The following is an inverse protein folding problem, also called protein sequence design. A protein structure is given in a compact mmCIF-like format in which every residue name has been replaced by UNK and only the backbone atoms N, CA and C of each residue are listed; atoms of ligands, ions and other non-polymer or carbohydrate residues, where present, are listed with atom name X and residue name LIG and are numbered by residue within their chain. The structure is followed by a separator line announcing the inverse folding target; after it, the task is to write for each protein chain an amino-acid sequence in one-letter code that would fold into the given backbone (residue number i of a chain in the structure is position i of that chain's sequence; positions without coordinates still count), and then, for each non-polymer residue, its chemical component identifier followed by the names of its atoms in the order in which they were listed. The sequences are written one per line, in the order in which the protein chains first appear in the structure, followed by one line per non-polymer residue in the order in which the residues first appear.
data_IF_367016089586
#
_entry.id   IF_367016089586
#
_cell.length_a   1.000
_cell.length_b   1.000
_cell.length_c   1.000
_cell.angle_alpha   90.00
_cell.angle_beta   90.00
_cell.angle_gamma   90.00
#
_symmetry.space_group_name_H-M   'P 1'
#
loop_
_entity.id
_entity.type
_entity.pdbx_description
1 polymer ?
#
# COMPACT_ATOMS: atom_id res chain seq x y z
N UNK A 1 -26.63 -45.74 -52.70
CA UNK A 1 -26.81 -44.85 -52.11
C UNK A 1 -26.49 -44.70 -50.96
N UNK A 2 -25.20 -43.87 -50.71
CA UNK A 2 -24.93 -44.02 -49.22
C UNK A 2 -24.99 -42.55 -48.87
N UNK A 3 -25.37 -42.23 -47.47
CA UNK A 3 -25.66 -41.20 -47.04
C UNK A 3 -24.30 -40.90 -46.48
N UNK A 4 -23.68 -39.76 -46.35
CA UNK A 4 -22.25 -39.28 -45.67
C UNK A 4 -23.02 -38.44 -44.48
N UNK A 5 -22.85 -39.16 -43.13
CA UNK A 5 -22.76 -38.54 -42.03
C UNK A 5 -21.79 -37.47 -41.48
N UNK A 6 -21.56 -36.23 -41.95
CA UNK A 6 -21.06 -35.44 -41.48
C UNK A 6 -21.01 -35.65 -39.60
N UNK A 7 -19.57 -35.48 -38.99
CA UNK A 7 -19.22 -35.29 -37.13
C UNK A 7 -19.63 -34.05 -36.71
N UNK A 8 -21.01 -33.75 -36.08
CA UNK A 8 -20.89 -32.94 -35.41
C UNK A 8 -19.76 -31.74 -34.48
N UNK A 9 -18.85 -31.09 -34.73
CA UNK A 9 -18.55 -30.15 -34.06
C UNK A 9 -18.66 -29.92 -32.29
N UNK A 10 -18.26 -31.13 -31.54
CA UNK A 10 -18.39 -31.29 -30.01
C UNK A 10 -17.11 -30.25 -29.84
N UNK A 11 -17.23 -29.16 -29.71
CA UNK A 11 -15.94 -27.85 -29.15
C UNK A 11 -16.50 -28.29 -27.69
N UNK A 12 -15.20 -29.02 -26.96
CA UNK A 12 -15.70 -29.07 -25.74
C UNK A 12 -15.56 -28.23 -24.62
N UNK A 13 -16.51 -28.52 -23.41
CA UNK A 13 -16.04 -27.69 -22.28
C UNK A 13 -14.75 -27.48 -21.93
N UNK A 14 -13.70 -28.46 -21.96
CA UNK A 14 -12.23 -28.20 -21.34
C UNK A 14 -11.64 -27.16 -22.35
N UNK A 15 -12.06 -26.54 -23.61
CA UNK A 15 -11.41 -25.55 -24.43
C UNK A 15 -11.70 -24.36 -23.65
N UNK A 16 -13.18 -23.86 -23.16
CA UNK A 16 -13.50 -22.62 -22.45
C UNK A 16 -12.89 -22.41 -21.31
N UNK A 17 -13.02 -23.77 -20.46
CA UNK A 17 -11.76 -23.88 -19.21
C UNK A 17 -10.33 -23.67 -19.16
N UNK A 18 -9.65 -24.08 -20.32
CA UNK A 18 -8.62 -23.27 -20.54
C UNK A 18 -8.37 -22.04 -20.70
N UNK A 19 -9.29 -21.79 -21.31
CA UNK A 19 -9.63 -20.25 -22.06
C UNK A 19 -9.47 -19.04 -20.27
N UNK A 20 -10.47 -19.30 -19.09
CA UNK A 20 -10.55 -18.79 -18.30
C UNK A 20 -9.55 -19.14 -17.38
N UNK A 21 -8.71 -20.34 -17.37
CA UNK A 21 -7.62 -20.50 -16.57
C UNK A 21 -6.73 -19.53 -17.16
N UNK A 22 -6.18 -19.38 -18.47
CA UNK A 22 -5.43 -18.63 -19.01
C UNK A 22 -5.43 -17.43 -18.54
N UNK A 23 -6.59 -16.78 -18.43
CA UNK A 23 -6.16 -15.19 -18.10
C UNK A 23 -6.31 -14.79 -16.71
N UNK A 24 -6.29 -15.81 -15.81
CA UNK A 24 -6.15 -15.59 -14.14
C UNK A 24 -5.00 -15.62 -13.52
N UNK A 25 -3.76 -16.28 -14.55
CA UNK A 25 -2.21 -17.09 -14.46
C UNK A 25 -1.67 -15.92 -14.16
N UNK A 26 -1.69 -14.66 -15.03
CA UNK A 26 -1.00 -13.60 -14.45
C UNK A 26 -0.99 -12.13 -13.51
N UNK A 27 -1.78 -12.91 -12.16
CA UNK A 27 -2.04 -12.15 -11.04
C UNK A 27 -0.68 -12.62 -10.62
N UNK A 28 0.55 -12.88 -10.45
CA UNK A 28 1.73 -12.78 -9.71
C UNK A 28 1.44 -12.97 -8.11
N UNK A 29 1.96 -13.35 -7.25
CA UNK A 29 1.59 -13.13 -5.53
C UNK A 29 1.28 -11.77 -5.63
N UNK A 30 0.29 -12.03 -4.60
CA UNK A 30 0.01 -10.33 -4.01
C UNK A 30 1.06 -9.75 -3.29
N UNK A 31 1.72 -8.51 -3.44
CA UNK A 31 2.79 -7.53 -3.70
C UNK A 31 2.92 -7.57 -2.20
N UNK A 32 4.10 -7.95 -1.59
CA UNK A 32 3.69 -7.45 0.00
C UNK A 32 5.51 -6.35 0.07
N UNK A 33 5.49 -5.79 1.11
CA UNK A 33 6.19 -5.17 1.80
C UNK A 33 6.73 -5.39 3.48
N UNK A 34 7.42 -4.28 3.34
CA UNK A 34 8.01 -4.26 5.29
C UNK A 34 7.54 -3.62 6.28
N UNK A 35 7.42 -2.30 5.13
CA UNK A 35 7.46 -0.62 5.52
C UNK A 35 8.35 -0.36 6.04
N UNK A 36 9.45 -0.67 5.43
CA UNK A 36 10.78 -0.04 5.60
C UNK A 36 11.26 0.94 4.26
N UNK A 37 11.19 1.95 4.21
CA UNK A 37 11.14 3.10 3.26
C UNK A 37 12.41 3.10 2.58
N UNK A 38 12.43 3.07 1.14
CA UNK A 38 13.43 2.79 0.58
C UNK A 38 14.54 4.46 -0.28
N UNK A 39 13.77 5.41 -0.22
CA UNK A 39 13.45 6.15 -1.06
C UNK A 39 11.95 7.36 -0.74
N UNK A 40 13.07 8.74 -0.54
CA UNK A 40 11.78 9.89 -0.49
C UNK A 40 11.45 10.50 -2.11
N UNK A 41 10.64 9.73 -2.65
CA UNK A 41 10.50 10.30 -3.91
C UNK A 41 9.29 11.96 -3.96
N UNK A 42 9.07 12.16 -5.06
CA UNK A 42 8.65 13.36 -5.67
C UNK A 42 7.72 13.06 -6.47
N UNK A 43 6.01 13.91 -6.57
CA UNK A 43 5.33 13.71 -7.16
C UNK A 43 5.32 14.42 -8.46
N UNK A 44 5.87 14.55 -10.02
CA UNK A 44 6.40 15.36 -10.40
C UNK A 44 4.86 15.92 -11.21
N UNK A 45 3.88 14.82 -11.67
CA UNK A 45 2.46 15.28 -12.10
C UNK A 45 1.60 14.35 -12.02
N UNK A 46 0.26 14.79 -11.65
CA UNK A 46 -1.15 14.56 -11.29
C UNK A 46 -1.85 14.42 -12.71
N UNK A 47 -2.12 13.93 -13.42
CA UNK A 47 -3.49 13.74 -14.87
C UNK A 47 -4.40 12.80 -14.59
N UNK A 48 -6.12 13.72 -14.08
CA UNK A 48 -6.98 13.38 -13.95
C UNK A 48 -7.56 12.34 -15.18
N UNK A 49 -7.84 11.44 -15.25
CA UNK A 49 -8.58 10.69 -16.25
C UNK A 49 -9.76 10.36 -15.98
N UNK A 50 -10.63 10.73 -16.30
CA UNK A 50 -12.20 10.70 -15.74
C UNK A 50 -12.39 10.70 -14.49
N UNK A 51 -12.61 9.37 -13.33
CA UNK A 51 -12.39 8.99 -12.25
C UNK A 51 -11.24 9.11 -11.60
N UNK A 52 -10.12 8.40 -12.69
CA UNK A 52 -9.36 7.70 -11.89
C UNK A 52 -8.06 8.63 -12.46
N UNK A 53 -6.90 8.46 -11.86
CA UNK A 53 -5.82 9.33 -12.03
C UNK A 53 -4.35 8.81 -12.41
N UNK A 54 -3.69 9.45 -13.35
CA UNK A 54 -2.29 8.83 -13.34
C UNK A 54 -0.85 10.22 -12.69
N UNK A 55 -0.24 9.22 -12.31
CA UNK A 55 0.68 9.97 -11.26
C UNK A 55 1.87 9.81 -11.75
N UNK A 56 2.88 10.46 -11.58
CA UNK A 56 4.17 10.22 -12.10
C UNK A 56 4.94 10.61 -11.09
N UNK A 57 6.40 10.05 -10.82
CA UNK A 57 6.66 9.84 -9.39
C UNK A 57 7.94 9.99 -10.00
N UNK A 58 9.06 11.22 -9.58
CA UNK A 58 10.39 11.00 -9.66
C UNK A 58 11.18 9.95 -8.44
N UNK A 59 11.71 9.29 -8.85
CA UNK A 59 12.55 8.07 -7.92
C UNK A 59 13.70 7.67 -8.72
N UNK A 60 14.75 7.18 -7.97
CA UNK A 60 16.04 6.91 -8.23
C UNK A 60 16.73 5.68 -8.04
N UNK A 61 16.07 5.25 -6.64
CA UNK A 61 16.59 3.73 -6.07
C UNK A 61 15.51 2.61 -6.33
N UNK A 62 14.19 3.08 -6.02
CA UNK A 62 13.15 2.19 -6.14
C UNK A 62 12.76 1.35 -7.58
N UNK A 63 13.17 2.29 -8.36
CA UNK A 63 12.93 2.41 -9.87
C UNK A 63 14.45 1.41 -10.78
N UNK A 64 15.45 0.94 -9.49
CA UNK A 64 16.47 0.14 -9.78
C UNK A 64 16.51 -1.58 -9.86
N UNK A 65 16.28 -2.18 -10.72
CA UNK A 65 15.62 -3.49 -10.74
C UNK A 65 14.05 -3.37 -11.22
N UNK A 66 13.65 -2.54 -10.97
CA UNK A 66 12.02 -2.68 -11.20
C UNK A 66 11.64 -2.80 -12.65
N UNK A 67 10.74 -3.91 -13.23
CA UNK A 67 10.01 -4.13 -14.20
C UNK A 67 8.76 -3.00 -14.41
N UNK A 68 8.53 -2.88 -15.40
CA UNK A 68 7.05 -2.84 -15.89
C UNK A 68 6.10 -3.55 -15.36
N UNK A 69 4.85 -3.09 -14.58
CA UNK A 69 4.50 -4.38 -14.07
C UNK A 69 4.34 -4.57 -12.65
N UNK A 70 5.85 -4.34 -11.77
CA UNK A 70 5.68 -4.66 -10.41
C UNK A 70 5.61 -3.20 -9.86
N UNK A 71 5.61 -4.19 -8.07
CA UNK A 71 4.64 -3.08 -7.48
C UNK A 71 5.74 -2.15 -6.80
N UNK A 72 5.22 -0.72 -6.62
CA UNK A 72 5.79 0.04 -5.63
C UNK A 72 5.17 0.45 -4.62
N UNK A 73 5.33 0.68 -3.53
CA UNK A 73 4.20 0.71 -2.01
C UNK A 73 4.63 2.56 -2.57
N UNK A 74 3.85 3.59 -2.94
CA UNK A 74 3.74 5.17 -2.72
C UNK A 74 2.61 5.37 -1.40
N UNK A 75 3.36 5.85 -0.29
CA UNK A 75 2.55 6.72 1.05
C UNK A 75 2.05 5.40 1.81
N UNK A 76 2.79 3.92 1.35
CA UNK A 76 1.78 3.32 1.99
C UNK A 76 0.84 2.36 1.10
N UNK A 77 0.47 3.04 -0.28
CA UNK A 77 -0.57 2.33 -1.30
C UNK A 77 0.49 1.39 -2.35
N UNK A 78 -0.02 0.52 -2.52
CA UNK A 78 0.28 -0.64 -3.67
C UNK A 78 -0.23 -0.15 -4.88
N UNK A 79 1.10 0.66 -5.96
CA UNK A 79 0.71 0.81 -6.89
C UNK A 79 1.70 -0.04 -8.14
N UNK A 80 0.68 -0.17 -9.14
CA UNK A 80 1.45 -1.09 -10.20
C UNK A 80 2.93 0.51 -11.03
N UNK A 81 3.98 0.01 -10.62
CA UNK A 81 4.82 0.64 -11.82
C UNK A 81 5.23 0.50 -13.28
N UNK A 82 4.30 1.51 -14.04
CA UNK A 82 3.96 2.22 -15.51
C UNK A 82 5.33 2.83 -15.89
N UNK A 83 5.34 2.64 -17.07
CA UNK A 83 6.82 3.71 -18.08
C UNK A 83 7.87 4.00 -16.99
N UNK A 84 8.29 3.32 -16.80
CA UNK A 84 9.40 3.26 -15.68
C UNK A 84 10.62 3.85 -16.49
N UNK A 85 11.29 4.95 -16.19
CA UNK A 85 12.36 6.18 -16.99
C UNK A 85 13.60 5.83 -16.10
N UNK A 86 14.04 6.97 -16.49
CA UNK A 86 15.91 6.80 -15.90
C UNK A 86 15.49 7.18 -14.59
N UNK A 87 14.66 8.19 -14.24
CA UNK A 87 14.52 9.09 -12.72
C UNK A 87 13.18 9.19 -12.33
N UNK A 88 12.42 8.02 -13.13
CA UNK A 88 10.80 8.26 -12.58
C UNK A 88 10.25 7.12 -13.08
N UNK A 89 9.05 7.05 -12.35
CA UNK A 89 7.78 5.78 -12.64
C UNK A 89 6.61 6.60 -12.90
N UNK A 90 5.78 5.95 -13.52
CA UNK A 90 4.09 6.45 -13.60
C UNK A 90 3.08 5.19 -12.87
N UNK A 91 2.27 5.72 -12.55
CA UNK A 91 1.50 4.66 -11.79
C UNK A 91 -0.50 5.41 -12.33
N UNK A 92 -1.13 4.28 -12.50
CA UNK A 92 -2.38 4.08 -12.74
C UNK A 92 -3.19 4.75 -11.70
N UNK A 93 -3.95 5.31 -10.59
CA UNK A 93 -4.60 5.26 -9.71
C UNK A 93 -6.11 5.25 -9.87
N UNK A 94 -7.10 4.39 -9.27
CA UNK A 94 -8.52 4.07 -9.21
C UNK A 94 -9.15 4.92 -8.62
N UNK A 95 -10.16 5.22 -8.94
CA UNK A 95 -11.31 6.02 -8.26
C UNK A 95 -11.09 5.74 -6.91
N UNK A 96 -11.29 4.31 -6.53
CA UNK A 96 -11.30 3.64 -5.15
C UNK A 96 -10.14 4.19 -4.19
N UNK A 97 -8.97 4.13 -5.05
CA UNK A 97 -7.50 4.38 -3.90
C UNK A 97 -7.18 5.91 -3.87
N UNK A 98 -8.08 7.23 -4.98
CA UNK A 98 -7.85 8.17 -4.69
C UNK A 98 -8.88 8.83 -3.51
N UNK A 99 -10.21 8.01 -3.30
CA UNK A 99 -11.14 8.50 -2.64
C UNK A 99 -10.51 8.02 -0.97
N UNK A 100 -10.06 6.73 -0.88
CA UNK A 100 -9.60 6.09 0.52
C UNK A 100 -8.35 6.21 1.12
N UNK A 101 -7.04 7.10 0.12
CA UNK A 101 -5.80 7.18 0.53
C UNK A 101 -5.77 8.74 0.37
N UNK A 102 -4.17 9.19 0.86
CA UNK A 102 -4.12 10.35 0.67
C UNK A 102 -3.53 10.54 -0.86
N UNK A 103 -3.67 9.98 -1.21
CA UNK A 103 -2.91 9.91 -3.15
C UNK A 103 -4.20 10.86 -3.77
N UNK A 104 -5.16 10.61 -3.45
CA UNK A 104 -6.16 11.79 -3.88
C UNK A 104 -6.23 13.25 -3.88
N UNK A 105 -5.26 13.64 -2.59
CA UNK A 105 -4.59 14.81 -2.39
C UNK A 105 -3.43 15.22 -3.21
N UNK A 106 -2.70 14.63 -3.54
CA UNK A 106 -1.39 14.65 -4.22
C UNK A 106 -1.46 15.59 -5.39
N UNK A 107 0.06 16.56 -5.57
CA UNK A 107 0.04 17.42 -6.03
C UNK A 107 1.59 18.00 -6.56
N UNK A 108 1.75 18.14 -7.76
CA UNK A 108 3.56 18.52 -8.19
C UNK A 108 4.13 18.88 -7.34
N UNK A 109 5.07 18.38 -7.03
CA UNK A 109 6.09 18.89 -6.02
C UNK A 109 5.81 17.91 -4.13
N UNK A 110 4.79 17.54 -4.43
CA UNK A 110 4.69 16.76 -3.05
C UNK A 110 5.56 15.74 -2.42
N UNK A 111 5.95 15.88 -1.55
CA UNK A 111 7.07 14.25 -1.32
C UNK A 111 6.33 13.20 -0.74
N UNK A 112 6.75 11.89 -1.31
CA UNK A 112 5.89 10.29 -1.22
C UNK A 112 7.04 9.75 -0.91
N UNK A 113 6.57 8.76 0.56
CA UNK A 113 7.92 7.64 0.89
C UNK A 113 7.42 6.13 -0.18
N UNK A 114 8.62 5.99 -0.35
CA UNK A 114 8.45 4.65 -1.86
C UNK A 114 9.13 3.55 -0.98
N UNK A 115 8.79 2.31 -1.57
CA UNK A 115 9.18 1.10 -1.44
C UNK A 115 8.97 -0.04 -2.46
N UNK A 116 9.91 -0.97 -2.59
CA UNK A 116 9.44 -1.92 -3.57
C UNK A 116 9.02 -3.32 -2.94
N UNK A 117 8.20 -3.63 -3.44
CA UNK A 117 7.74 -5.11 -3.29
C UNK A 117 9.02 -6.03 -2.79
N UNK A 118 8.60 -6.64 -1.52
CA UNK A 118 9.97 -7.60 -1.39
C UNK A 118 9.80 -9.14 -2.30
N UNK A 119 11.14 -9.26 -2.75
CA UNK A 119 11.75 -10.63 -2.79
C UNK A 119 11.74 -11.67 -2.35
N UNK A 120 12.34 -13.33 -2.64
CA UNK A 120 12.43 -14.29 -1.38
C UNK A 120 13.74 -13.75 -0.67
N UNK A 121 14.84 -12.86 -0.98
CA UNK A 121 16.18 -12.62 -0.05
C UNK A 121 15.24 -11.66 0.39
N UNK A 122 14.48 -10.33 0.25
CA UNK A 122 14.34 -9.53 1.31
C UNK A 122 14.21 -9.71 3.04
N UNK A 123 14.91 -9.00 3.75
CA UNK A 123 14.81 -9.13 5.29
C UNK A 123 13.46 -8.61 5.48
N UNK A 124 12.71 -9.21 6.60
CA UNK A 124 11.18 -8.33 7.07
C UNK A 124 11.89 -7.36 7.94
N UNK A 125 12.39 -6.43 7.60
CA UNK A 125 12.75 -5.53 8.77
C UNK A 125 11.54 -4.62 10.10
N UNK A 126 10.71 -4.79 8.65
CA UNK A 126 9.43 -3.96 9.69
C UNK A 126 8.50 -5.35 10.14
N UNK A 127 7.08 -5.03 9.30
CA UNK A 127 6.29 -6.26 9.85
C UNK A 127 4.87 -6.49 8.39
N UNK A 128 4.65 -7.40 8.21
CA UNK A 128 4.15 -7.37 6.97
C UNK A 128 3.13 -6.29 6.40
N UNK A 129 3.38 -5.69 5.16
CA UNK A 129 2.45 -4.30 5.00
C UNK A 129 2.29 -4.67 3.40
N UNK A 130 0.95 -4.90 2.89
CA UNK A 130 0.67 -5.17 1.64
C UNK A 130 0.36 -4.03 0.69
N UNK A 131 0.03 -2.71 1.32
CA UNK A 131 -0.19 -1.28 0.38
C UNK A 131 -1.69 -1.32 0.35
N UNK A 132 -2.18 -2.34 1.20
CA UNK A 132 -3.92 -2.08 1.36
C UNK A 132 -4.50 -0.86 2.18
N UNK A 133 -4.51 0.53 2.69
CA UNK A 133 -4.90 0.86 3.60
C UNK A 133 -6.42 0.68 3.43
N UNK A 134 -6.12 0.89 4.98
CA UNK A 134 -7.84 0.74 5.42
C UNK A 134 -8.26 2.08 5.68
N UNK A 135 -7.48 2.92 6.27
CA UNK A 135 -8.21 4.32 6.68
C UNK A 135 -7.63 5.33 6.21
N UNK A 136 -7.77 6.65 6.17
CA UNK A 136 -6.85 7.57 6.20
C UNK A 136 -7.41 7.95 7.92
N UNK A 137 -5.72 8.20 8.26
CA UNK A 137 -5.59 9.26 9.87
C UNK A 137 -5.50 10.75 9.57
N UNK A 138 -4.91 11.35 10.76
CA UNK A 138 -4.68 12.53 11.09
C UNK A 138 -3.40 13.18 11.90
N UNK A 139 -2.76 13.46 11.47
CA UNK A 139 -1.38 14.04 12.02
C UNK A 139 -2.25 14.78 13.03
N UNK A 140 -2.22 14.51 14.26
CA UNK A 140 -2.59 15.61 15.70
C UNK A 140 -1.71 16.29 16.30
N UNK A 141 -0.01 15.59 16.54
CA UNK A 141 0.86 16.27 17.38
C UNK A 141 2.07 15.85 17.16
N UNK A 142 3.49 16.98 16.47
CA UNK A 142 4.12 16.11 16.52
C UNK A 142 5.41 17.02 18.09
N UNK A 143 6.14 16.16 18.94
CA UNK A 143 6.53 16.79 20.15
C UNK A 143 7.71 16.12 19.99
N UNK A 144 8.82 17.21 19.83
CA UNK A 144 10.48 17.08 19.99
C UNK A 144 11.33 17.01 21.36
N UNK A 145 11.78 16.02 21.14
CA UNK A 145 12.71 15.53 22.52
C UNK A 145 13.96 15.59 22.35
N UNK A 146 14.49 16.44 21.02
CA UNK A 146 15.90 16.27 20.32
C UNK A 146 16.53 15.60 19.62
N UNK A 147 16.68 14.26 20.48
CA UNK A 147 17.40 13.22 19.31
C UNK A 147 15.93 11.92 18.85
N UNK A 148 14.37 12.08 19.45
CA UNK A 148 13.74 11.26 18.86
C UNK A 148 12.27 12.78 19.17
N UNK A 149 11.32 11.99 18.44
CA UNK A 149 10.11 12.71 17.99
C UNK A 149 9.14 11.86 18.64
N UNK A 150 7.61 12.66 19.32
CA UNK A 150 6.49 11.87 19.53
C UNK A 150 5.87 12.18 18.61
N UNK A 151 5.34 11.50 17.71
CA UNK A 151 4.21 11.69 16.53
C UNK A 151 2.74 11.00 16.99
N UNK A 152 1.68 11.56 17.02
CA UNK A 152 0.51 11.69 17.73
C UNK A 152 -0.46 11.54 16.49
N UNK A 153 -1.30 10.28 16.05
CA UNK A 153 -1.92 9.88 14.86
C UNK A 153 -3.40 9.62 15.27
N UNK A 154 -4.55 10.79 14.93
CA UNK A 154 -5.74 10.19 15.09
C UNK A 154 -5.98 8.77 13.77
N UNK A 155 -7.02 8.18 14.76
CA UNK A 155 -7.50 6.97 13.69
C UNK A 155 -9.20 7.15 13.70
N UNK A 156 -9.89 6.40 12.63
CA UNK A 156 -11.33 6.72 12.53
C UNK A 156 -11.89 5.06 13.49
N UNK A 157 -13.04 5.40 13.88
CA UNK A 157 -13.38 3.82 15.14
C UNK A 157 -13.12 2.90 14.50
N UNK A 158 -13.33 2.30 13.13
CA UNK A 158 -13.70 1.43 12.68
C UNK A 158 -11.93 0.51 12.45
N UNK A 159 -11.36 0.97 12.58
CA UNK A 159 -9.44 0.52 13.06
C UNK A 159 -9.57 0.26 14.50
N UNK A 160 -9.64 1.00 15.23
CA UNK A 160 -9.96 0.80 16.57
C UNK A 160 -9.41 -0.82 17.02
N UNK A 161 -9.70 -1.46 16.57
CA UNK A 161 -9.99 -2.94 17.16
C UNK A 161 -8.70 -3.79 17.13
N UNK A 162 -8.05 -3.32 16.18
CA UNK A 162 -6.64 -3.92 15.45
C UNK A 162 -5.76 -3.26 15.62
N UNK A 163 -5.88 -2.04 15.91
CA UNK A 163 -4.47 -1.30 16.82
C UNK A 163 -4.13 -2.13 18.43
N UNK A 164 -2.84 -2.31 18.87
CA UNK A 164 -2.30 -2.71 20.17
C UNK A 164 -1.40 -2.18 20.38
N UNK A 165 -1.51 -2.19 21.90
CA UNK A 165 -0.16 -1.33 22.17
C UNK A 165 0.78 -1.80 22.40
N UNK A 166 1.87 -1.74 21.67
CA UNK A 166 3.24 -2.47 21.17
C UNK A 166 3.12 -3.17 19.94
N UNK A 167 2.16 -2.88 19.33
CA UNK A 167 1.78 -3.69 18.03
C UNK A 167 2.31 -3.18 16.96
N UNK A 168 2.15 -3.39 15.94
CA UNK A 168 2.85 -2.81 14.54
C UNK A 168 1.42 -2.22 13.55
N UNK A 169 1.56 -0.53 13.30
CA UNK A 169 0.80 -0.16 12.07
C UNK A 169 1.84 0.52 11.36
N UNK A 170 1.07 0.46 9.74
CA UNK A 170 1.86 1.55 9.09
C UNK A 170 1.66 2.68 8.97
N UNK A 171 2.07 3.73 8.60
CA UNK A 171 1.99 5.06 8.32
C UNK A 171 2.45 5.70 7.16
N UNK A 172 1.58 5.94 6.25
CA UNK A 172 1.86 6.53 5.08
C UNK A 172 3.34 5.40 4.47
N UNK A 173 3.08 4.34 4.85
CA UNK A 173 3.74 2.87 4.53
C UNK A 173 5.00 2.61 5.37
N UNK A 174 5.42 3.54 6.68
CA UNK A 174 6.42 3.28 7.53
C UNK A 174 5.92 2.27 8.17
N UNK A 175 6.56 1.30 8.75
CA UNK A 175 6.08 0.39 9.93
C UNK A 175 6.50 0.89 11.21
N UNK A 176 5.81 1.33 12.27
CA UNK A 176 5.73 1.65 13.31
C UNK A 176 5.48 1.03 14.75
N UNK A 177 5.43 1.20 15.73
CA UNK A 177 5.33 0.45 16.69
C UNK A 177 4.56 1.71 17.53
N UNK A 178 3.25 1.43 18.20
CA UNK A 178 2.36 2.26 18.93
C UNK A 178 3.05 2.01 20.86
N UNK A 179 3.48 3.57 20.46
CA UNK A 179 3.50 2.86 21.83
C UNK A 179 2.86 4.26 23.07
N UNK A 180 1.72 4.29 22.45
CA UNK A 180 0.79 4.75 23.38
C UNK A 180 -0.50 4.99 22.63
N UNK A 181 -1.79 4.49 23.22
CA UNK A 181 -2.78 3.88 22.26
C UNK A 181 -3.89 4.75 23.80
N UNK A 182 -5.25 5.04 22.88
CA UNK A 182 -6.36 5.61 23.14
C UNK A 182 -7.26 5.17 22.18
N UNK A 183 -8.32 5.64 22.88
CA UNK A 183 -9.75 5.57 21.81
C UNK A 183 -9.68 6.06 20.12
N UNK A 184 -8.99 7.00 20.91
CA UNK A 184 -9.18 8.02 19.65
C UNK A 184 -7.85 8.50 18.71
N UNK A 185 -6.18 8.22 19.45
CA UNK A 185 -5.14 8.25 18.86
C UNK A 185 -4.30 7.27 19.43
N UNK A 186 -3.34 7.37 18.36
CA UNK A 186 -1.80 6.53 19.16
C UNK A 186 -0.79 7.11 19.17
N UNK A 187 0.36 6.76 19.90
CA UNK A 187 1.62 7.82 19.55
C UNK A 187 2.83 6.74 19.54
N UNK A 188 3.36 6.99 18.47
CA UNK A 188 4.62 6.62 18.12
C UNK A 188 5.96 7.50 18.24
N UNK A 189 6.97 6.68 18.61
CA UNK A 189 8.18 7.16 18.98
C UNK A 189 9.11 7.13 17.46
N UNK A 190 9.84 8.27 16.73
CA UNK A 190 10.75 8.52 15.47
C UNK A 190 11.84 8.80 16.32
N UNK A 191 13.04 8.10 15.69
CA UNK A 191 14.04 7.98 15.69
C UNK A 191 14.86 8.67 14.22
N UNK A 192 15.96 9.96 14.84
CA UNK A 192 16.08 10.62 13.68
C UNK A 192 16.34 10.18 12.71
N UNK A 193 16.84 8.81 11.95
CA UNK A 193 16.94 8.47 10.58
C UNK A 193 15.38 7.94 10.20
N UNK A 194 14.22 7.80 10.98
CA UNK A 194 13.21 7.39 10.22
C UNK A 194 12.66 8.61 10.01
N UNK A 195 13.21 9.75 10.56
CA UNK A 195 12.50 11.07 10.43
C UNK A 195 13.07 11.42 9.23
N UNK A 196 14.15 11.68 9.47
CA UNK A 196 14.82 12.10 7.73
C UNK A 196 14.61 11.43 6.29
N UNK A 197 14.36 9.88 6.32
CA UNK A 197 14.41 9.58 5.50
C UNK A 197 12.90 8.99 4.55
N UNK A 198 11.77 9.69 5.80
CA UNK A 198 10.54 9.77 5.41
C UNK A 198 9.65 10.79 5.28
N UNK A 199 8.77 10.91 4.75
CA UNK A 199 7.69 12.25 4.36
C UNK A 199 7.20 12.67 5.91
N UNK A 200 7.41 12.38 7.15
CA UNK A 200 7.06 12.41 8.11
C UNK A 200 7.46 14.13 8.51
N UNK A 201 8.60 14.53 8.68
CA UNK A 201 9.33 15.11 8.53
C UNK A 201 8.49 16.65 7.55
N UNK A 202 7.81 16.00 6.65
CA UNK A 202 7.47 16.79 5.97
C UNK A 202 6.04 17.45 6.34
N UNK A 203 5.53 16.49 6.95
CA UNK A 203 3.66 16.74 7.30
C UNK A 203 3.37 18.06 8.64
N UNK A 204 2.26 18.46 8.33
CA UNK A 204 1.73 19.29 9.00
C UNK A 204 0.77 18.76 10.32
N UNK A 205 0.87 19.47 11.34
CA UNK A 205 -0.69 19.15 12.59
C UNK A 205 -1.60 19.44 11.01
N UNK A 206 -2.78 18.42 11.50
CA UNK A 206 -4.21 18.52 10.75
C UNK A 206 -4.18 17.95 9.16
N UNK A 207 -2.60 17.54 8.91
CA UNK A 207 -2.58 16.84 7.21
C UNK A 207 -3.18 15.11 7.95
N UNK A 208 -3.57 14.68 6.84
CA UNK A 208 -4.26 13.37 6.26
C UNK A 208 -2.76 12.32 6.30
N UNK A 209 -3.20 11.51 6.80
CA UNK A 209 -2.10 9.91 6.57
C UNK A 209 -2.68 8.83 6.18
N UNK A 210 -1.86 7.74 5.42
CA UNK A 210 -2.99 6.49 5.13
C UNK A 210 -2.27 5.61 6.93
N UNK A 211 -3.55 4.69 6.98
CA UNK A 211 -3.19 4.05 7.77
C UNK A 211 -3.18 2.55 7.20
N UNK A 212 -2.82 1.41 7.13
CA UNK A 212 -2.37 0.18 7.40
C UNK A 212 -1.96 -0.63 8.67
N UNK A 213 -3.45 -1.11 8.78
CA UNK A 213 -3.46 -2.51 10.04
C UNK A 213 -2.71 -3.36 9.68
N UNK A 214 -2.10 -3.80 10.92
CA UNK A 214 -1.23 -5.19 11.06
C UNK A 214 -2.04 -6.61 10.38
N UNK A 215 -2.11 -7.06 9.31
CA UNK A 215 -2.88 -8.26 8.42
C UNK A 215 -3.38 -8.62 9.12
N UNK A 216 -2.22 -9.75 10.44
CA UNK A 216 -2.62 -10.63 11.31
C UNK A 216 -3.89 -10.33 11.99
N UNK A 217 -4.03 -9.08 12.89
CA UNK A 217 -5.12 -8.68 13.35
C UNK A 217 -6.39 -8.80 12.38
N UNK A 218 -6.87 -8.38 11.26
CA UNK A 218 -7.78 -8.93 10.61
C UNK A 218 -8.29 -10.21 10.66
N UNK A 219 -6.89 -11.20 10.40
CA UNK A 219 -7.11 -12.82 10.32
C UNK A 219 -8.00 -13.38 11.45
N UNK A 220 -7.06 -12.64 12.61
CA UNK A 220 -7.81 -13.02 14.45
C UNK A 220 -9.24 -12.38 14.27
N UNK A 221 -9.37 -11.26 13.67
CA UNK A 221 -10.79 -10.97 14.18
C UNK A 221 -11.84 -11.91 12.95
N UNK A 222 -11.52 -12.58 11.95
CA UNK A 222 -12.33 -13.43 10.99
C UNK A 222 -12.31 -14.76 11.30
N UNK A 223 -11.51 -14.75 12.17
CA UNK A 223 -11.24 -16.62 13.03
C UNK A 223 -12.21 -16.60 14.11
N UNK A 224 -12.22 -15.27 14.91
CA UNK A 224 -12.97 -15.27 16.25
C UNK A 224 -14.63 -15.65 16.07
N UNK A 225 -15.27 -13.80 14.30
CA UNK A 225 -16.26 -14.37 13.93
C UNK A 225 -16.60 -15.83 13.80
N UNK A 226 -15.97 -16.34 13.18
CA UNK A 226 -16.17 -17.78 13.07
C UNK A 226 -16.58 -18.74 13.72
N UNK A 227 -15.87 -18.64 15.15
CA UNK A 227 -15.83 -19.62 16.14
C UNK A 227 -17.11 -19.40 16.86
N UNK A 228 -17.53 -18.44 17.19
CA UNK A 228 -18.95 -17.61 17.62
C UNK A 228 -20.66 -18.33 16.66
N UNK A 229 -20.17 -18.70 15.36
CA UNK A 229 -20.98 -18.98 14.70
C UNK A 229 -21.49 -20.83 14.88
N UNK A 230 -20.48 -21.78 15.58
CA UNK A 230 -20.42 -22.43 15.68
C UNK A 230 -21.03 -23.17 17.20
#
# INVERSE_FOLDING_TARGET
MDACVEPSSRHSRLDRFASFISLQINKGPNPLFTGIIEELGRVHSVEQRGENARIVIEAHIVIEGTNHGDSISVNGVCLTALDIQRDSFAADVSKETLLRSTLGSLKAGTTVNLERSVTPATRLGGHIVQGHVDARGQLLGVEDHGESWTVRIGFPKEIARYLVFKGSVAVEGISLTIAGLTDEYFEVAIIPKTWEVTNLSTLKVGDAVNLEVDVIAKYVERLLEMSDKL
#
